data_IF_470205388238
#
_entry.id   IF_470205388238
#
_cell.length_a   1.000
_cell.length_b   1.000
_cell.length_c   1.000
_cell.angle_alpha   90.00
_cell.angle_beta   90.00
_cell.angle_gamma   90.00
#
_symmetry.space_group_name_H-M   'P 1'
#
loop_
_entity.id
_entity.type
_entity.pdbx_description
1 polymer ?
#
# COMPACT_ATOMS: atom_id res chain seq x y z
N UNK A 1 17.52 -72.63 11.68
CA UNK A 1 17.72 -73.68 13.16
C UNK A 1 17.96 -72.42 14.35
N UNK A 2 17.15 -72.71 15.37
CA UNK A 2 16.49 -73.59 15.86
C UNK A 2 15.46 -73.10 16.85
N UNK A 3 14.32 -73.70 16.69
CA UNK A 3 12.72 -73.44 17.72
C UNK A 3 13.29 -74.38 18.96
N UNK A 4 13.08 -73.58 19.93
CA UNK A 4 12.58 -74.11 21.68
C UNK A 4 12.06 -73.40 22.43
N UNK A 5 10.42 -73.84 22.67
CA UNK A 5 9.89 -73.63 24.07
C UNK A 5 10.02 -75.01 24.87
N UNK A 6 9.04 -74.93 25.81
CA UNK A 6 8.43 -74.52 26.88
C UNK A 6 8.75 -74.14 28.42
N UNK A 7 8.07 -73.37 29.19
CA UNK A 7 6.99 -72.97 30.57
C UNK A 7 7.62 -73.80 32.28
N UNK A 8 7.62 -73.51 32.98
CA UNK A 8 6.79 -72.48 33.57
C UNK A 8 6.87 -72.72 35.71
N UNK A 9 5.92 -72.05 36.38
CA UNK A 9 6.06 -71.45 37.67
C UNK A 9 6.91 -70.69 38.43
N UNK A 10 7.06 -69.73 39.38
CA UNK A 10 5.90 -69.94 40.51
C UNK A 10 5.86 -68.54 41.28
N UNK A 11 4.79 -68.67 42.13
CA UNK A 11 4.59 -67.76 43.07
C UNK A 11 4.17 -66.23 42.81
N UNK A 12 3.18 -65.41 43.65
CA UNK A 12 2.66 -64.61 44.80
C UNK A 12 3.16 -65.00 46.01
N UNK A 13 3.64 -63.60 47.08
CA UNK A 13 2.70 -63.16 47.50
C UNK A 13 3.32 -61.52 47.98
N UNK A 14 2.65 -60.83 48.25
CA UNK A 14 2.06 -60.02 49.18
C UNK A 14 2.49 -58.70 49.71
N UNK A 15 2.37 -57.26 49.14
CA UNK A 15 2.11 -56.18 50.23
C UNK A 15 3.42 -55.13 50.65
N UNK A 16 3.54 -54.15 50.57
CA UNK A 16 2.13 -52.84 50.55
C UNK A 16 3.21 -51.99 50.09
N UNK A 17 1.98 -50.33 50.20
CA UNK A 17 2.55 -49.26 50.22
C UNK A 17 1.50 -48.46 50.44
N UNK A 18 1.02 -47.40 51.67
CA UNK A 18 0.83 -46.32 51.28
C UNK A 18 -0.56 -45.72 51.06
N UNK A 19 -1.53 -45.48 52.06
CA UNK A 19 -3.23 -44.40 52.17
C UNK A 19 -2.34 -43.52 51.54
N UNK A 20 -3.72 -42.45 51.02
CA UNK A 20 -3.66 -41.51 50.71
C UNK A 20 -4.46 -41.07 49.74
N UNK A 21 -5.90 -41.22 50.23
CA UNK A 21 -7.65 -40.68 49.86
C UNK A 21 -7.71 -39.32 49.91
N UNK A 22 -7.22 -38.87 49.13
CA UNK A 22 -7.76 -36.95 48.81
C UNK A 22 -9.00 -36.97 48.30
N UNK A 23 -9.45 -37.11 49.60
CA UNK A 23 -10.83 -37.10 49.41
C UNK A 23 -11.30 -35.50 48.70
N UNK A 24 -11.49 -35.58 47.49
CA UNK A 24 -12.21 -34.37 46.50
C UNK A 24 -13.65 -34.58 46.88
N UNK A 25 -14.13 -33.57 47.82
CA UNK A 25 -15.68 -33.17 48.22
C UNK A 25 -16.04 -32.70 46.92
N UNK A 26 -17.37 -33.60 47.11
CA UNK A 26 -18.05 -33.31 45.67
C UNK A 26 -19.02 -32.07 46.12
N UNK A 27 -18.31 -30.96 45.95
CA UNK A 27 -18.63 -29.50 46.12
C UNK A 27 -20.15 -29.33 44.84
N UNK A 28 -21.06 -28.85 45.24
CA UNK A 28 -21.98 -28.17 44.96
C UNK A 28 -21.60 -27.46 42.94
N UNK A 29 -21.76 -27.85 41.41
CA UNK A 29 -21.55 -27.09 40.66
C UNK A 29 -21.57 -25.53 40.77
N UNK A 30 -22.86 -24.78 41.16
CA UNK A 30 -23.15 -23.33 41.45
C UNK A 30 -22.03 -22.71 42.51
N UNK A 31 -21.21 -23.76 43.60
CA UNK A 31 -21.05 -22.81 44.42
C UNK A 31 -19.79 -22.60 43.30
N UNK A 32 -18.86 -23.89 42.69
CA UNK A 32 -17.59 -23.14 41.95
C UNK A 32 -17.94 -22.26 40.85
N UNK A 33 -19.02 -21.93 40.23
CA UNK A 33 -19.52 -20.87 39.26
C UNK A 33 -19.01 -19.29 40.07
N UNK A 34 -19.54 -19.07 40.94
CA UNK A 34 -19.83 -17.82 41.81
C UNK A 34 -18.24 -17.51 41.87
N UNK A 35 -17.53 -18.73 42.71
CA UNK A 35 -16.26 -18.21 43.00
C UNK A 35 -15.71 -17.68 41.63
N UNK A 36 -15.19 -18.54 40.68
CA UNK A 36 -14.97 -18.24 39.40
C UNK A 36 -14.78 -16.85 39.10
N UNK A 37 -15.98 -16.47 39.68
CA UNK A 37 -16.88 -15.44 39.05
C UNK A 37 -16.24 -14.03 39.61
N UNK A 38 -16.07 -14.19 40.60
CA UNK A 38 -15.62 -13.36 41.60
C UNK A 38 -13.78 -13.37 41.16
N UNK A 39 -13.02 -14.32 41.54
CA UNK A 39 -11.57 -14.92 40.66
C UNK A 39 -11.53 -14.16 39.49
N UNK A 40 -12.32 -14.13 38.58
CA UNK A 40 -12.11 -13.41 37.36
C UNK A 40 -12.02 -11.55 37.31
N UNK A 41 -13.09 -11.42 37.98
CA UNK A 41 -13.25 -9.70 38.20
C UNK A 41 -12.09 -9.21 39.44
N UNK A 42 -11.76 -10.25 40.63
CA UNK A 42 -10.46 -9.72 40.79
C UNK A 42 -8.74 -9.62 40.36
N UNK A 43 -8.72 -10.76 39.48
CA UNK A 43 -7.67 -10.76 39.00
C UNK A 43 -8.09 -9.42 37.63
N UNK A 44 -8.74 -9.40 37.01
CA UNK A 44 -9.30 -8.02 36.13
C UNK A 44 -9.08 -6.70 36.28
N UNK A 45 -9.66 -6.85 38.09
CA UNK A 45 -8.98 -5.50 39.12
C UNK A 45 -7.39 -5.39 39.02
N UNK A 46 -6.89 -6.69 39.51
CA UNK A 46 -4.91 -6.23 39.47
C UNK A 46 -4.30 -6.38 38.28
N UNK A 47 -5.20 -6.67 37.05
CA UNK A 47 -4.21 -6.68 35.24
C UNK A 47 -4.76 -5.17 35.53
N UNK A 48 -5.94 -4.36 35.79
CA UNK A 48 -6.16 -2.82 35.56
C UNK A 48 -5.01 -2.35 36.25
N UNK A 49 -5.15 -2.56 37.41
CA UNK A 49 -3.64 -1.86 38.74
C UNK A 49 -2.66 -1.89 38.39
N UNK A 50 -2.34 -3.15 37.08
CA UNK A 50 -0.66 -3.08 36.78
C UNK A 50 0.05 -4.34 38.07
N UNK A 51 -0.85 -5.16 39.05
CA UNK A 51 0.03 -5.88 39.85
C UNK A 51 0.04 -7.51 39.07
N UNK A 52 -1.05 -7.72 37.70
CA UNK A 52 -1.09 -9.01 37.41
C UNK A 52 -0.64 -8.88 35.98
N UNK A 53 -0.27 -10.15 35.40
CA UNK A 53 0.34 -10.26 33.49
C UNK A 53 -1.21 -10.19 32.72
N UNK A 54 -0.98 -9.25 31.54
CA UNK A 54 -2.03 -9.07 31.17
C UNK A 54 -2.27 -10.57 30.42
N UNK A 55 -3.70 -10.54 29.95
CA UNK A 55 -4.31 -11.45 28.76
C UNK A 55 -3.53 -11.51 27.29
N UNK A 56 -2.97 -12.35 27.45
CA UNK A 56 -2.08 -12.45 26.08
C UNK A 56 -2.96 -13.66 24.87
N UNK A 57 -3.10 -12.80 23.86
CA UNK A 57 -4.06 -13.18 22.61
C UNK A 57 -3.62 -14.74 22.02
N UNK A 58 -3.91 -15.32 21.04
CA UNK A 58 -3.41 -16.74 20.48
C UNK A 58 -2.39 -15.89 19.45
N UNK A 59 -2.22 -14.57 19.38
CA UNK A 59 -0.98 -14.57 18.56
C UNK A 59 -0.06 -13.75 19.50
N UNK A 60 0.21 -14.00 20.44
CA UNK A 60 1.12 -13.56 21.40
C UNK A 60 1.17 -12.46 22.02
N UNK A 61 -0.03 -11.61 21.74
CA UNK A 61 0.05 -10.14 21.98
C UNK A 61 -1.05 -9.70 23.06
N UNK A 62 -0.17 -9.00 23.98
CA UNK A 62 -0.94 -8.72 25.04
C UNK A 62 -2.36 -7.65 25.11
N UNK A 63 -3.58 -8.21 25.44
CA UNK A 63 -4.98 -7.43 25.64
C UNK A 63 -4.74 -6.86 27.14
N UNK A 64 -4.76 -5.58 26.74
CA UNK A 64 -4.56 -4.30 27.45
C UNK A 64 -6.00 -4.63 28.36
N UNK A 65 -5.61 -4.44 29.94
CA UNK A 65 -6.63 -4.87 30.50
C UNK A 65 -7.71 -3.76 30.76
N UNK A 66 -7.42 -1.99 30.42
CA UNK A 66 -8.05 -0.94 30.55
C UNK A 66 -9.27 -1.14 29.16
N UNK A 67 -9.17 -2.30 28.37
CA UNK A 67 -10.29 -2.18 27.57
C UNK A 67 -11.66 -2.34 27.91
N UNK A 68 -12.93 -1.83 27.72
CA UNK A 68 -13.92 -2.60 28.76
C UNK A 68 -14.14 -3.78 27.89
N UNK A 69 -14.81 -4.26 28.85
CA UNK A 69 -15.36 -6.09 28.93
C UNK A 69 -15.74 -6.52 27.62
N UNK A 70 -16.75 -5.32 27.07
CA UNK A 70 -17.80 -5.24 25.90
C UNK A 70 -17.10 -5.25 24.43
N UNK A 71 -15.81 -4.56 24.73
CA UNK A 71 -14.99 -4.46 23.47
C UNK A 71 -14.52 -5.35 23.41
N UNK A 72 -13.53 -6.31 24.47
CA UNK A 72 -12.71 -7.47 24.38
C UNK A 72 -13.64 -8.36 24.43
N UNK A 73 -14.20 -8.76 24.88
CA UNK A 73 -15.12 -10.10 24.75
C UNK A 73 -15.56 -10.27 23.24
N UNK A 74 -15.41 -11.65 22.74
CA UNK A 74 -15.62 -12.17 21.34
C UNK A 74 -16.77 -12.60 21.58
N UNK A 75 -17.93 -12.35 20.81
CA UNK A 75 -19.28 -12.90 20.79
C UNK A 75 -19.05 -14.14 19.88
N UNK A 76 -20.12 -14.62 20.06
CA UNK A 76 -20.12 -16.45 19.95
C UNK A 76 -19.83 -16.92 18.14
N UNK A 77 -20.66 -15.82 17.82
CA UNK A 77 -20.78 -15.91 15.97
C UNK A 77 -19.53 -15.72 15.60
N UNK A 78 -18.43 -15.54 16.09
CA UNK A 78 -16.92 -15.21 15.75
C UNK A 78 -16.52 -16.42 16.14
N UNK A 79 -16.54 -16.71 17.62
CA UNK A 79 -15.59 -17.82 17.86
C UNK A 79 -16.68 -18.63 19.48
N UNK A 80 -16.97 -19.44 18.86
CA UNK A 80 -17.68 -20.63 20.18
C UNK A 80 -16.68 -20.35 21.40
N UNK A 81 -15.54 -20.72 21.45
CA UNK A 81 -14.37 -20.94 22.61
C UNK A 81 -14.35 -19.55 23.48
N UNK A 82 -15.08 -18.21 22.68
CA UNK A 82 -14.99 -17.11 23.85
C UNK A 82 -13.37 -16.88 24.32
N UNK A 83 -12.91 -17.44 23.45
CA UNK A 83 -10.91 -17.67 23.47
C UNK A 83 -10.41 -15.50 23.82
N UNK A 84 -10.23 -14.92 24.67
CA UNK A 84 -9.40 -13.72 24.19
C UNK A 84 -8.65 -13.18 23.45
N UNK A 85 -9.47 -13.08 22.26
CA UNK A 85 -9.16 -12.40 21.34
C UNK A 85 -9.40 -11.05 20.81
N UNK A 86 -8.69 -10.10 20.51
CA UNK A 86 -9.11 -8.47 19.74
C UNK A 86 -9.31 -9.21 18.41
N UNK A 87 -9.29 -9.91 17.74
CA UNK A 87 -9.69 -10.14 16.28
C UNK A 87 -10.62 -9.64 15.81
N UNK A 88 -11.86 -9.68 15.90
CA UNK A 88 -13.66 -9.29 16.24
C UNK A 88 -13.19 -8.12 15.85
N UNK A 89 -12.36 -7.25 16.76
CA UNK A 89 -12.55 -5.93 16.08
C UNK A 89 -11.87 -5.33 15.25
N UNK A 90 -10.54 -6.17 14.40
CA UNK A 90 -10.13 -5.47 12.80
C UNK A 90 -11.01 -5.05 12.16
N UNK A 91 -10.57 -4.89 10.96
CA UNK A 91 -11.57 -4.04 9.83
C UNK A 91 -11.88 -5.21 9.42
N UNK A 92 -13.68 -5.96 9.04
CA UNK A 92 -13.98 -6.64 8.65
C UNK A 92 -14.08 -6.78 7.32
N UNK A 93 -13.41 -8.31 6.60
CA UNK A 93 -13.37 -7.82 5.03
C UNK A 93 -14.35 -8.21 4.27
N UNK A 94 -15.44 -8.24 4.42
CA UNK A 94 -17.01 -7.67 4.37
C UNK A 94 -17.16 -6.07 4.15
N UNK A 95 -16.84 -5.50 4.88
CA UNK A 95 -17.40 -4.29 4.52
C UNK A 95 -15.74 -3.62 4.22
N UNK A 96 -14.77 -4.14 4.13
CA UNK A 96 -13.10 -3.74 3.00
C UNK A 96 -13.96 -3.74 1.47
N UNK A 97 -13.93 -2.23 1.16
CA UNK A 97 -14.28 -2.22 -0.19
C UNK A 97 -13.27 -2.04 -1.08
N UNK A 98 -12.83 -2.77 -1.95
CA UNK A 98 -11.76 -2.84 -3.28
C UNK A 98 -11.70 -1.73 -3.58
N UNK A 99 -10.72 -0.88 -3.86
CA UNK A 99 -10.27 0.05 -4.47
C UNK A 99 -9.30 -0.23 -5.47
N UNK A 100 -9.56 0.51 -6.56
CA UNK A 100 -7.93 0.61 -7.56
C UNK A 100 -6.70 1.40 -7.06
N UNK A 101 -5.89 1.32 -7.34
CA UNK A 101 -4.40 2.03 -6.91
C UNK A 101 -4.69 3.27 -7.33
N UNK A 102 -3.87 4.23 -7.08
CA UNK A 102 -3.82 5.52 -7.29
C UNK A 102 -3.01 6.07 -8.59
N UNK A 103 -2.38 4.75 -8.96
CA UNK A 103 -1.83 5.16 -10.51
C UNK A 103 -3.03 4.40 -11.46
N UNK A 104 -3.58 3.91 -11.14
CA UNK A 104 -5.05 2.81 -12.31
C UNK A 104 -5.81 3.85 -12.29
N UNK A 105 -5.86 4.29 -13.61
CA UNK A 105 -6.47 5.54 -14.47
C UNK A 105 -7.44 4.54 -15.40
N UNK A 106 -8.12 5.52 -16.32
CA UNK A 106 -9.22 5.18 -17.51
C UNK A 106 -7.69 5.44 -18.89
N UNK A 107 -8.10 4.80 -19.52
CA UNK A 107 -6.91 4.38 -20.61
C UNK A 107 -7.38 5.63 -21.37
N UNK A 108 -6.86 6.96 -22.03
CA UNK A 108 -7.41 8.39 -22.46
C UNK A 108 -6.23 7.78 -23.73
N UNK A 109 -7.13 8.38 -24.72
CA UNK A 109 -6.47 8.47 -25.99
C UNK A 109 -7.09 7.16 -26.88
N UNK A 110 -7.09 7.47 -28.39
CA UNK A 110 -7.04 6.63 -29.53
C UNK A 110 -5.70 5.72 -29.42
N UNK A 111 -6.45 3.86 -29.13
CA UNK A 111 -5.17 3.19 -29.70
C UNK A 111 -4.72 3.02 -30.68
N UNK A 112 -3.83 3.27 -31.70
CA UNK A 112 -3.14 2.27 -32.73
C UNK A 112 -3.13 0.84 -33.11
N UNK A 113 -4.37 0.86 -32.99
CA UNK A 113 -4.54 -0.57 -33.43
C UNK A 113 -5.21 -0.60 -34.56
N UNK A 114 -4.88 -1.56 -35.45
CA UNK A 114 -4.99 -2.05 -36.96
C UNK A 114 -6.75 -1.40 -37.06
N UNK A 115 -6.69 0.01 -37.95
CA UNK A 115 -7.81 0.41 -38.22
C UNK A 115 -8.68 -0.60 -39.45
N UNK A 116 -9.52 -0.56 -39.31
CA UNK A 116 -11.03 -1.49 -40.32
C UNK A 116 -10.82 -0.44 -41.73
N UNK A 117 -10.90 -1.65 -42.63
CA UNK A 117 -10.63 -0.96 -44.11
C UNK A 117 -12.20 -1.10 -44.20
N UNK A 118 -13.15 -1.69 -43.85
CA UNK A 118 -14.49 -1.78 -43.91
C UNK A 118 -15.45 -1.37 -42.95
N UNK A 119 -16.46 -1.34 -43.23
CA UNK A 119 -17.27 -1.02 -42.27
C UNK A 119 -17.75 -2.49 -41.89
N UNK A 120 -17.79 -2.77 -40.49
CA UNK A 120 -18.67 -3.83 -39.72
C UNK A 120 -20.27 -3.85 -38.98
N UNK A 121 -20.52 -4.52 -39.13
CA UNK A 121 -22.15 -5.05 -38.37
C UNK A 121 -22.34 -4.68 -37.31
N UNK A 122 -23.07 -3.60 -36.84
CA UNK A 122 -23.36 -3.19 -35.41
C UNK A 122 -22.33 -2.08 -34.87
N UNK A 123 -21.23 -1.60 -36.15
CA UNK A 123 -20.78 -0.24 -35.93
C UNK A 123 -21.60 0.79 -35.92
N UNK A 124 -20.66 1.94 -35.52
CA UNK A 124 -21.69 3.00 -35.19
C UNK A 124 -21.57 3.63 -37.48
N UNK A 125 -22.84 4.11 -37.04
CA UNK A 125 -23.55 4.11 -38.64
C UNK A 125 -22.40 5.33 -39.00
N UNK A 126 -21.99 6.09 -38.32
CA UNK A 126 -21.21 7.52 -38.38
C UNK A 126 -19.61 7.36 -39.36
N UNK A 127 -18.83 6.94 -37.63
CA UNK A 127 -17.43 7.03 -37.86
C UNK A 127 -17.10 5.25 -38.42
N UNK A 128 -17.65 4.11 -37.71
CA UNK A 128 -17.62 3.05 -38.41
C UNK A 128 -16.83 2.24 -37.05
N UNK A 129 -17.04 2.91 -35.73
CA UNK A 129 -16.18 2.33 -34.63
C UNK A 129 -17.05 1.77 -33.90
N UNK A 130 -16.62 0.34 -33.84
CA UNK A 130 -18.14 -0.63 -33.06
C UNK A 130 -18.04 -0.56 -31.09
N UNK A 131 -17.81 0.75 -30.78
CA UNK A 131 -17.55 0.99 -29.15
C UNK A 131 -18.98 1.77 -28.80
N UNK A 132 -19.11 2.25 -29.67
CA UNK A 132 -19.96 3.09 -29.51
C UNK A 132 -21.13 3.34 -30.43
N UNK A 133 -22.42 3.41 -29.85
CA UNK A 133 -23.48 4.23 -31.21
C UNK A 133 -23.55 5.63 -31.79
N UNK A 134 -24.32 5.53 -33.11
CA UNK A 134 -24.79 6.88 -34.13
C UNK A 134 -24.74 8.11 -32.70
N UNK A 135 -25.42 7.61 -31.85
CA UNK A 135 -26.08 9.21 -30.80
C UNK A 135 -25.11 9.53 -30.07
N UNK A 136 -24.16 8.37 -29.86
CA UNK A 136 -22.76 8.89 -28.94
C UNK A 136 -21.55 8.80 -29.59
N UNK A 137 -21.55 9.32 -30.81
CA UNK A 137 -20.55 9.31 -31.64
C UNK A 137 -19.50 10.61 -31.26
N UNK A 138 -18.39 10.55 -30.87
CA UNK A 138 -17.47 11.54 -31.06
C UNK A 138 -17.26 12.95 -32.03
N UNK A 139 -17.49 11.91 -33.24
CA UNK A 139 -17.15 12.59 -34.93
C UNK A 139 -18.46 13.57 -34.97
N UNK A 140 -17.80 14.56 -35.89
CA UNK A 140 -18.88 14.83 -36.81
C UNK A 140 -20.00 14.11 -37.27
N UNK A 141 -21.20 14.26 -37.11
CA UNK A 141 -22.22 14.13 -37.60
C UNK A 141 -22.03 13.92 -39.26
N UNK A 142 -21.62 13.05 -40.26
CA UNK A 142 -22.28 13.26 -41.38
C UNK A 142 -22.66 13.32 -42.31
N UNK A 143 -22.83 13.49 -43.31
CA UNK A 143 -24.03 13.41 -43.95
C UNK A 143 -24.70 11.99 -44.54
N UNK A 144 -23.88 11.59 -45.18
CA UNK A 144 -23.56 10.12 -45.32
C UNK A 144 -22.54 9.21 -44.79
N UNK A 145 -23.02 7.90 -43.50
CA UNK A 145 -22.04 7.61 -43.00
C UNK A 145 -21.13 6.56 -43.22
N UNK A 146 -20.30 6.19 -42.47
CA UNK A 146 -19.49 5.27 -42.85
C UNK A 146 -20.17 3.80 -43.03
N UNK A 147 -21.44 3.20 -42.50
CA UNK A 147 -21.96 2.58 -43.09
C UNK A 147 -22.49 2.22 -44.58
N UNK A 148 -22.62 3.04 -45.46
CA UNK A 148 -23.07 3.56 -46.73
C UNK A 148 -21.42 3.98 -47.77
N UNK A 149 -20.92 4.48 -47.00
CA UNK A 149 -19.52 4.82 -47.81
C UNK A 149 -18.13 3.50 -47.48
N UNK A 150 -18.56 3.23 -46.26
CA UNK A 150 -17.17 2.75 -45.92
C UNK A 150 -15.72 3.29 -45.88
N UNK A 151 -15.68 4.49 -46.34
CA UNK A 151 -14.51 5.52 -46.34
C UNK A 151 -14.17 6.15 -44.98
N UNK A 152 -13.22 6.14 -44.53
CA UNK A 152 -12.73 7.34 -43.19
C UNK A 152 -13.60 6.63 -41.87
N UNK A 153 -13.14 4.89 -41.66
CA UNK A 153 -13.62 4.47 -40.73
C UNK A 153 -12.57 5.04 -39.03
N UNK A 154 -13.05 5.10 -38.37
CA UNK A 154 -12.35 5.24 -36.67
C UNK A 154 -11.81 4.17 -36.43
N UNK A 155 -10.60 4.23 -35.81
CA UNK A 155 -10.12 3.11 -34.81
C UNK A 155 -10.77 2.80 -33.85
N UNK A 156 -11.34 1.66 -33.04
CA UNK A 156 -12.29 1.32 -32.08
C UNK A 156 -11.29 1.65 -30.99
N UNK A 157 -12.53 2.21 -30.25
CA UNK A 157 -12.01 2.93 -28.67
C UNK A 157 -11.69 1.43 -27.47
N UNK A 158 -10.97 2.10 -26.88
CA UNK A 158 -10.59 0.67 -25.62
C UNK A 158 -11.53 0.82 -24.77
N UNK A 159 -12.24 -0.34 -24.39
CA UNK A 159 -12.88 -0.56 -23.19
C UNK A 159 -12.87 -0.23 -21.95
N UNK A 160 -13.05 0.85 -21.24
CA UNK A 160 -12.55 1.28 -19.89
C UNK A 160 -13.29 0.38 -18.56
N UNK A 161 -11.82 -0.17 -18.21
CA UNK A 161 -12.31 -0.64 -16.60
C UNK A 161 -13.39 -0.20 -15.71
N UNK A 162 -13.83 -1.16 -15.12
CA UNK A 162 -14.54 -0.47 -14.20
C UNK A 162 -14.02 -0.03 -13.03
N UNK A 163 -13.35 0.94 -12.42
CA UNK A 163 -12.47 1.15 -11.33
C UNK A 163 -13.11 1.77 -10.43
N UNK A 164 -12.87 2.08 -8.97
CA UNK A 164 -13.76 2.13 -7.86
C UNK A 164 -12.65 2.63 -7.37
N UNK A 165 -12.70 3.74 -6.91
CA UNK A 165 -11.89 5.00 -5.61
C UNK A 165 -12.92 6.04 -4.74
N UNK A 166 -11.89 6.08 -3.92
CA UNK A 166 -12.62 6.67 -2.53
C UNK A 166 -12.59 8.32 -2.79
N UNK A 167 -14.01 8.93 -2.43
CA UNK A 167 -14.12 9.93 -2.47
C UNK A 167 -13.09 10.89 -2.49
N UNK A 168 -11.95 11.07 -2.66
CA UNK A 168 -10.49 11.38 -3.16
C UNK A 168 -10.02 11.08 -3.93
N UNK A 169 -9.73 9.42 -4.36
CA UNK A 169 -9.37 9.19 -5.62
C UNK A 169 -10.44 9.83 -7.16
N UNK A 170 -11.49 9.87 -6.82
CA UNK A 170 -12.73 10.16 -7.90
C UNK A 170 -12.05 11.82 -7.84
N UNK A 171 -11.79 12.87 -6.97
CA UNK A 171 -11.44 13.86 -7.35
C UNK A 171 -10.59 14.36 -7.38
N UNK A 172 -9.45 13.80 -7.09
CA UNK A 172 -7.93 13.96 -7.44
C UNK A 172 -7.68 14.42 -8.78
N UNK A 173 -7.40 16.12 -8.59
CA UNK A 173 -7.15 16.34 -10.35
C UNK A 173 -6.02 16.14 -10.68
N UNK A 174 -5.08 15.53 -10.68
CA UNK A 174 -3.85 15.04 -11.36
C UNK A 174 -4.26 13.42 -10.94
N UNK A 175 -5.54 13.01 -11.17
CA UNK A 175 -5.50 11.24 -11.99
C UNK A 175 -5.48 11.68 -13.39
N UNK A 176 -4.47 10.61 -13.62
CA UNK A 176 -3.78 10.32 -15.19
C UNK A 176 -2.94 11.41 -15.34
N UNK A 177 -1.68 11.79 -14.33
CA UNK A 177 -0.69 12.69 -14.70
C UNK A 177 0.55 11.56 -15.04
N UNK A 178 1.08 12.00 -16.16
CA UNK A 178 2.64 10.97 -16.48
C UNK A 178 3.50 12.18 -16.19
N UNK A 179 4.13 11.04 -14.96
CA UNK A 179 5.37 11.99 -14.20
C UNK A 179 6.49 12.66 -15.79
N UNK A 180 6.37 11.68 -16.32
CA UNK A 180 7.75 12.66 -17.27
C UNK A 180 7.08 13.77 -18.11
N UNK A 181 5.91 14.09 -17.79
CA UNK A 181 5.29 15.58 -18.35
C UNK A 181 6.26 16.47 -17.29
N UNK A 182 6.38 16.04 -16.27
CA UNK A 182 7.50 16.96 -15.17
C UNK A 182 8.22 17.77 -15.62
N UNK A 183 9.09 16.75 -16.71
CA UNK A 183 10.26 17.24 -16.74
C UNK A 183 10.03 18.30 -18.04
N UNK A 184 8.72 18.81 -18.79
CA UNK A 184 8.80 19.97 -19.44
C UNK A 184 8.82 21.11 -18.98
N UNK A 185 8.17 21.13 -17.42
CA UNK A 185 8.52 22.37 -16.11
C UNK A 185 10.08 21.88 -15.92
N UNK A 186 10.87 21.36 -15.93
CA UNK A 186 12.17 21.69 -15.70
C UNK A 186 13.11 21.88 -16.65
N UNK A 187 12.67 21.57 -17.77
CA UNK A 187 13.53 22.42 -18.98
C UNK A 187 12.97 23.84 -19.34
N UNK A 188 11.91 24.26 -18.55
CA UNK A 188 11.15 25.59 -18.54
C UNK A 188 11.97 26.91 -17.84
N UNK A 189 12.23 25.62 -16.87
CA UNK A 189 12.59 26.62 -15.35
C UNK A 189 14.46 26.84 -15.81
N UNK A 190 15.29 25.73 -16.39
CA UNK A 190 16.47 25.72 -16.83
C UNK A 190 16.43 26.88 -17.75
N UNK A 191 16.13 27.03 -18.64
CA UNK A 191 15.79 28.28 -19.73
C UNK A 191 16.35 29.62 -18.71
N UNK A 192 14.70 29.46 -17.86
CA UNK A 192 14.46 30.92 -16.92
C UNK A 192 15.97 31.01 -16.21
N UNK A 193 16.91 29.80 -15.78
CA UNK A 193 18.19 30.63 -14.99
C UNK A 193 18.88 30.52 -15.87
N UNK A 194 19.10 29.83 -17.33
CA UNK A 194 20.26 30.77 -18.03
C UNK A 194 20.26 31.95 -18.71
N UNK A 195 18.58 32.59 -19.09
CA UNK A 195 18.47 33.95 -19.10
C UNK A 195 18.65 34.56 -17.47
N UNK A 196 18.45 34.45 -16.61
CA UNK A 196 18.71 34.98 -15.69
C UNK A 196 20.31 35.11 -15.61
N UNK A 197 21.07 34.56 -16.08
CA UNK A 197 22.72 34.24 -15.52
C UNK A 197 22.97 35.09 -16.71
N UNK A 198 22.67 35.42 -17.98
CA UNK A 198 23.07 36.15 -19.03
C UNK A 198 22.86 37.92 -19.03
N UNK A 199 21.67 37.78 -18.56
CA UNK A 199 21.30 38.87 -18.05
C UNK A 199 22.16 39.61 -16.96
N UNK A 200 22.44 38.92 -16.07
CA UNK A 200 23.07 38.95 -14.93
C UNK A 200 24.73 39.81 -15.06
N UNK A 201 25.28 38.84 -16.58
CA UNK A 201 26.85 38.92 -16.66
C UNK A 201 26.59 40.19 -17.39
N UNK A 202 25.85 40.67 -18.29
CA UNK A 202 25.25 41.84 -19.48
C UNK A 202 25.38 42.77 -18.37
N UNK A 203 24.81 42.99 -17.19
CA UNK A 203 24.50 44.45 -16.53
C UNK A 203 25.85 44.29 -15.50
N UNK A 204 26.78 43.49 -15.45
CA UNK A 204 28.33 43.29 -14.79
C UNK A 204 28.37 44.16 -16.10
N UNK A 205 28.69 43.31 -16.58
CA UNK A 205 29.53 44.08 -18.04
C UNK A 205 29.62 45.50 -18.20
N UNK A 206 28.35 46.41 -18.46
CA UNK A 206 27.82 47.67 -18.64
C UNK A 206 28.41 47.94 -17.53
N UNK A 207 28.36 47.73 -16.64
CA UNK A 207 28.66 48.35 -14.99
C UNK A 207 30.37 48.74 -15.14
N UNK A 208 31.24 47.85 -15.40
CA UNK A 208 32.49 47.43 -15.55
C UNK A 208 32.94 48.40 -16.86
N UNK A 209 32.34 48.60 -17.88
CA UNK A 209 32.10 49.20 -19.07
C UNK A 209 31.84 50.94 -18.74
N UNK A 210 31.37 51.48 -17.86
CA UNK A 210 30.68 52.39 -17.77
C UNK A 210 31.49 53.24 -16.31
N UNK A 211 32.58 52.70 -16.25
CA UNK A 211 33.99 53.13 -15.48
C UNK A 211 32.93 53.47 -13.61
N UNK A 212 32.13 52.83 -13.10
CA UNK A 212 32.52 52.66 -11.86
C UNK A 212 32.53 51.91 -11.47
N UNK A 213 34.47 52.16 -10.80
CA UNK A 213 35.15 51.16 -10.72
C UNK A 213 35.24 50.85 -8.94
N UNK A 214 34.50 51.48 -8.11
CA UNK A 214 34.62 51.77 -6.56
C UNK A 214 33.86 50.02 -5.86
N UNK A 215 33.16 49.71 -6.82
CA UNK A 215 32.73 48.44 -5.56
C UNK A 215 32.99 47.20 -5.91
N UNK A 216 33.77 46.41 -6.92
CA UNK A 216 34.38 45.75 -7.66
C UNK A 216 34.98 44.49 -6.67
N UNK A 217 35.76 45.30 -5.71
CA UNK A 217 36.84 44.66 -4.61
C UNK A 217 36.43 44.40 -3.31
N UNK A 218 34.75 44.42 -3.36
CA UNK A 218 34.06 43.81 -1.94
C UNK A 218 33.99 41.80 -2.12
N UNK A 219 34.65 41.36 -1.75
CA UNK A 219 34.66 39.40 -1.00
C UNK A 219 33.50 39.04 -1.54
N UNK A 220 32.55 39.79 -1.45
CA UNK A 220 31.28 39.17 -1.92
C UNK A 220 30.60 39.10 -3.28
N UNK A 221 31.39 40.11 -3.88
CA UNK A 221 31.11 40.46 -5.82
C UNK A 221 32.03 39.41 -6.16
N UNK A 222 33.43 39.36 -5.72
CA UNK A 222 34.07 38.37 -6.56
C UNK A 222 33.55 36.64 -6.69
N UNK A 223 32.81 35.80 -5.82
CA UNK A 223 32.06 34.84 -5.77
C UNK A 223 30.89 34.28 -6.47
N UNK A 224 30.28 35.97 -6.99
CA UNK A 224 29.46 35.76 -8.46
C UNK A 224 29.71 36.31 -9.28
N UNK A 225 31.50 36.20 -9.43
CA UNK A 225 32.06 36.67 -10.81
C UNK A 225 32.49 35.04 -11.34
N UNK A 226 33.01 34.46 -9.99
CA UNK A 226 33.61 32.85 -10.37
C UNK A 226 33.07 31.92 -10.19
N UNK A 227 31.22 32.60 -9.55
CA UNK A 227 30.18 31.44 -10.06
C UNK A 227 29.53 31.29 -11.45
N UNK A 228 29.98 32.60 -11.95
CA UNK A 228 29.19 33.17 -13.62
C UNK A 228 30.54 32.50 -14.74
N UNK A 229 31.32 32.48 -14.61
CA UNK A 229 32.57 31.80 -15.11
C UNK A 229 32.62 30.74 -15.19
N UNK A 230 32.16 29.90 -14.09
CA UNK A 230 32.77 28.34 -13.88
C UNK A 230 31.23 27.82 -14.79
N UNK A 231 31.32 27.33 -15.47
CA UNK A 231 30.61 26.33 -16.27
C UNK A 231 29.59 25.65 -15.66
N UNK A 232 28.68 24.29 -15.90
CA UNK A 232 27.97 23.37 -15.14
C UNK A 232 28.91 23.01 -14.66
N UNK A 233 29.12 22.47 -13.27
CA UNK A 233 29.65 21.08 -12.53
C UNK A 233 28.36 20.29 -12.89
N UNK A 234 29.02 19.47 -13.36
CA UNK A 234 28.21 18.08 -13.89
C UNK A 234 27.96 17.68 -12.41
N UNK A 235 26.68 17.16 -12.33
CA UNK A 235 26.22 16.18 -10.99
C UNK A 235 26.84 15.11 -11.24
N UNK A 236 28.22 14.35 -11.12
CA UNK A 236 28.03 12.75 -11.32
C UNK A 236 27.35 12.46 -10.44
N UNK A 237 26.51 11.35 -10.97
CA UNK A 237 26.16 10.42 -10.22
C UNK A 237 26.95 9.27 -9.33
N UNK A 238 27.64 9.40 -8.60
CA UNK A 238 29.25 8.86 -7.66
C UNK A 238 28.41 7.12 -8.48
N UNK A 239 29.79 6.27 -8.31
CA UNK A 239 29.17 4.67 -8.41
C UNK A 239 28.89 4.05 -7.34
N UNK A 240 27.25 3.84 -7.37
CA UNK A 240 26.76 2.96 -6.84
C UNK A 240 27.69 1.82 -6.11
N UNK A 241 28.00 1.81 -4.78
CA UNK A 241 29.54 0.79 -4.03
C UNK A 241 28.01 -0.30 -3.97
N UNK A 242 28.16 -1.18 -4.10
CA UNK A 242 27.74 -3.06 -4.47
C UNK A 242 28.46 -3.39 -3.49
N UNK A 243 27.45 -3.58 -1.97
CA UNK A 243 28.24 -4.20 -0.69
C UNK A 243 28.36 -5.68 -1.23
N UNK A 244 29.77 -5.98 -1.21
CA UNK A 244 30.12 -7.73 -0.95
C UNK A 244 30.04 -8.06 0.75
N UNK A 245 29.19 -8.84 0.62
CA UNK A 245 29.30 -9.41 1.87
C UNK A 245 30.27 -10.53 1.83
N UNK A 246 31.86 -10.15 2.77
CA UNK A 246 32.56 -10.76 2.90
C UNK A 246 31.86 -11.71 4.19
N UNK A 247 32.03 -13.27 3.69
CA UNK A 247 32.08 -14.30 4.26
C UNK A 247 32.98 -14.60 4.87
N UNK A 248 32.74 -14.89 6.48
CA UNK A 248 33.58 -15.29 8.07
C UNK A 248 33.44 -16.06 8.16
N UNK A 249 34.56 -17.07 8.14
CA UNK A 249 35.08 -18.31 9.11
C UNK A 249 35.70 -18.34 9.87
N UNK A 250 35.21 -18.59 10.89
CA UNK A 250 35.14 -19.80 11.95
C UNK A 250 34.52 -20.37 12.85
#
# INVERSE_FOLDING_TARGET
>A
TFRGRPDPSTGSPLQQNHKGANVVSLEDPKKTMRENWRKKKELEEQRKLGNAPAEVDEEGKDINPHIPQYISSVPWYIDPSKRPTLKHQRPQPEKQKQYSSSGDWYKRGLQEHSVATRYRKGACENCGALTHKRKNCMERPRKVGAKYTGMDIAPDEQVQPQLMFDYDGKRDRWNGYNPEEHVKTVKEYSKVDLAKRTLKSQKLQEELASGNLEQVNSPRHQDCYMLALSGPGKYHQGPKEKSHRGSFQE
#
